data_IF_125329909204
#
_entry.id   IF_125329909204
#
_cell.length_a   1.000
_cell.length_b   1.000
_cell.length_c   1.000
_cell.angle_alpha   90.00
_cell.angle_beta   90.00
_cell.angle_gamma   90.00
#
_symmetry.space_group_name_H-M   'P 1'
#
loop_
_entity.id
_entity.type
_entity.pdbx_description
1 polymer ?
#
# COMPACT_ATOMS: atom_id res chain seq x y z
N UNK A 1 19.41 9.65 0.64
CA UNK A 1 18.06 9.56 0.28
C UNK A 1 19.06 9.21 -1.22
N UNK A 2 18.21 8.57 -2.41
CA UNK A 2 18.67 8.45 -3.46
C UNK A 2 17.93 8.87 -4.36
N UNK A 3 18.18 9.52 -5.53
CA UNK A 3 16.98 10.46 -6.71
C UNK A 3 15.67 9.67 -6.54
N UNK A 4 15.45 8.28 -6.37
CA UNK A 4 14.41 7.31 -6.81
C UNK A 4 13.62 7.83 -5.45
N UNK A 5 14.20 7.99 -4.21
CA UNK A 5 13.34 8.41 -3.17
C UNK A 5 12.67 9.84 -2.97
N UNK A 6 13.30 10.48 -3.57
CA UNK A 6 13.12 11.98 -3.92
C UNK A 6 11.92 12.16 -4.74
N UNK A 7 11.91 11.64 -6.18
CA UNK A 7 11.00 11.55 -7.16
C UNK A 7 9.67 11.30 -6.78
N UNK A 8 10.01 9.76 -5.53
CA UNK A 8 8.57 9.33 -5.36
C UNK A 8 8.18 10.13 -4.22
N UNK A 9 8.55 11.08 -3.67
CA UNK A 9 8.13 11.63 -1.94
C UNK A 9 7.84 12.73 -3.23
N UNK A 10 8.00 13.08 -3.98
CA UNK A 10 7.41 14.51 -4.50
C UNK A 10 5.94 13.92 -5.48
N UNK A 11 5.73 12.65 -6.22
CA UNK A 11 4.61 12.41 -6.78
C UNK A 11 3.90 11.81 -5.52
N UNK A 12 4.18 11.10 -4.28
CA UNK A 12 2.84 11.33 -3.33
C UNK A 12 2.51 12.36 -2.51
N UNK A 13 3.11 13.46 -3.30
CA UNK A 13 2.09 14.97 -2.68
C UNK A 13 1.32 15.08 -3.82
N UNK A 14 1.04 15.23 -5.17
CA UNK A 14 0.09 14.94 -6.05
C UNK A 14 -1.28 14.51 -5.66
N UNK A 15 -2.13 16.07 -5.86
CA UNK A 15 -3.54 15.09 -5.44
C UNK A 15 -4.47 14.70 -6.41
N UNK A 16 -4.92 13.54 -5.99
CA UNK A 16 -5.87 13.18 -7.04
C UNK A 16 -7.55 13.65 -6.62
N UNK A 17 -8.01 14.06 -7.64
CA UNK A 17 -9.51 14.76 -7.34
C UNK A 17 -10.58 13.79 -7.80
N UNK A 18 -10.69 12.74 -8.79
CA UNK A 18 -11.51 12.22 -8.82
C UNK A 18 -11.42 10.65 -7.50
N UNK A 19 -12.58 10.37 -7.45
CA UNK A 19 -12.44 8.93 -6.60
C UNK A 19 -11.98 8.08 -7.65
N UNK A 20 -12.58 8.03 -8.93
CA UNK A 20 -12.27 6.74 -9.88
C UNK A 20 -10.83 6.27 -9.94
N UNK A 21 -9.71 7.70 -10.47
CA UNK A 21 -8.12 7.49 -9.75
C UNK A 21 -7.76 7.28 -8.90
N UNK A 22 -8.24 7.84 -7.92
CA UNK A 22 -7.74 7.31 -6.33
C UNK A 22 -7.73 5.46 -6.21
N UNK A 23 -9.16 5.12 -6.50
CA UNK A 23 -9.26 3.57 -7.02
C UNK A 23 -8.39 3.02 -8.22
N UNK A 24 -8.32 3.83 -8.72
CA UNK A 24 -7.20 2.77 -9.79
C UNK A 24 -5.69 3.05 -9.32
N UNK A 25 -5.42 3.90 -8.56
CA UNK A 25 -4.38 4.24 -7.57
C UNK A 25 -3.78 3.01 -6.38
N UNK A 26 -5.16 3.10 -5.67
CA UNK A 26 -5.01 1.58 -5.07
C UNK A 26 -4.79 0.41 -5.66
N UNK A 27 -5.62 0.20 -6.48
CA UNK A 27 -5.52 -1.38 -7.88
C UNK A 27 -4.10 -1.06 -8.00
N UNK A 28 -3.30 0.12 -8.46
CA UNK A 28 -1.77 0.00 -8.95
C UNK A 28 -0.70 -0.70 -7.74
N UNK A 29 -1.20 -0.16 -6.70
CA UNK A 29 -0.43 -0.48 -5.20
C UNK A 29 -0.08 -2.34 -4.92
N UNK A 30 -1.65 -2.46 -5.03
CA UNK A 30 -2.06 -3.74 -4.75
C UNK A 30 -1.44 -5.10 -6.13
N UNK A 31 -1.92 -4.50 -7.56
CA UNK A 31 -0.99 -4.90 -8.38
C UNK A 31 0.50 -5.46 -8.48
N UNK A 32 0.74 -3.95 -8.19
CA UNK A 32 3.05 -4.46 -7.99
C UNK A 32 3.25 -4.24 -6.56
N UNK A 33 2.58 -4.42 -5.71
CA UNK A 33 3.12 -4.97 -4.57
C UNK A 33 2.72 -5.45 -3.22
N UNK A 34 1.26 -6.03 -3.60
CA UNK A 34 0.11 -6.77 -3.01
C UNK A 34 0.63 -8.30 -3.31
N UNK A 35 0.44 -9.24 -2.02
CA UNK A 35 0.72 -10.66 -2.00
C UNK A 35 -0.51 -10.65 -0.98
N UNK A 36 -0.83 -12.30 -1.06
CA UNK A 36 -1.68 -12.67 -0.45
C UNK A 36 -0.96 -13.62 1.35
N UNK A 37 -1.61 -13.24 2.44
CA UNK A 37 -0.98 -13.45 3.22
C UNK A 37 -2.18 -14.81 3.42
N UNK A 38 -2.10 -15.87 3.14
CA UNK A 38 -3.13 -17.08 4.02
C UNK A 38 -2.44 -17.50 5.37
N UNK A 39 -3.41 -17.69 6.67
CA UNK A 39 -3.08 -18.20 7.32
C UNK A 39 -4.19 -18.89 7.79
N UNK A 40 -3.95 -20.33 8.77
CA UNK A 40 -5.09 -21.03 8.49
C UNK A 40 -6.64 -20.09 9.35
N UNK A 41 -6.35 -19.09 9.84
CA UNK A 41 -7.34 -18.41 10.47
C UNK A 41 -7.63 -17.14 9.70
N UNK A 42 -6.93 -16.72 9.01
CA UNK A 42 -6.91 -15.31 8.22
C UNK A 42 -6.61 -15.35 7.10
N UNK A 43 -7.58 -14.75 6.24
CA UNK A 43 -6.50 -14.12 5.03
C UNK A 43 -6.95 -12.81 4.96
N UNK A 44 -5.57 -12.22 4.68
CA UNK A 44 -5.00 -10.89 4.96
C UNK A 44 -4.06 -10.53 3.32
N UNK A 45 -4.65 -9.01 2.89
CA UNK A 45 -3.62 -8.65 1.87
C UNK A 45 -2.63 -7.97 2.27
N UNK A 46 -1.42 -8.22 1.91
CA UNK A 46 -0.18 -7.72 2.52
C UNK A 46 0.79 -6.72 1.77
N UNK A 47 1.01 -5.76 1.63
CA UNK A 47 2.18 -4.87 1.03
C UNK A 47 2.64 -4.41 1.63
N UNK A 48 4.45 -4.72 0.91
CA UNK A 48 5.84 -4.47 1.31
C UNK A 48 5.97 -3.25 0.40
N UNK A 49 6.23 -1.93 0.87
CA UNK A 49 6.47 -0.45 0.45
C UNK A 49 8.00 -0.62 0.89
N UNK A 50 8.72 0.12 -0.26
CA UNK A 50 10.46 0.38 0.08
C UNK A 50 10.29 1.63 0.69
N UNK A 51 9.53 2.79 1.25
CA UNK A 51 9.78 4.06 1.36
C UNK A 51 8.61 4.28 2.09
N UNK A 52 8.78 5.31 3.09
CA UNK A 52 7.66 5.72 3.88
C UNK A 52 6.42 6.87 3.65
N UNK A 53 7.08 7.13 2.55
CA UNK A 53 6.57 8.43 1.74
C UNK A 53 5.69 7.96 1.00
N UNK A 54 5.49 6.31 0.26
CA UNK A 54 4.83 5.75 -1.01
C UNK A 54 3.86 5.23 0.39
N UNK A 55 3.75 4.53 1.31
CA UNK A 55 3.52 4.51 3.02
C UNK A 55 1.80 5.74 3.60
N UNK A 56 2.69 6.36 3.42
CA UNK A 56 1.88 7.15 3.44
C UNK A 56 1.08 7.51 2.12
N UNK A 57 0.83 7.65 1.51
CA UNK A 57 0.14 7.95 -0.11
C UNK A 57 -0.80 6.87 0.44
N UNK A 58 -0.50 5.80 0.60
CA UNK A 58 -1.71 4.31 0.29
C UNK A 58 -2.75 4.73 1.20
N UNK A 59 -1.82 4.49 2.87
CA UNK A 59 -2.91 5.09 3.74
C UNK A 59 -3.98 6.52 3.57
N UNK A 60 -3.41 7.73 2.42
CA UNK A 60 -4.19 8.42 2.73
C UNK A 60 -5.30 7.93 1.75
N UNK A 61 -5.04 7.49 0.61
CA UNK A 61 -5.82 7.51 -0.15
C UNK A 61 -7.09 6.00 0.23
N UNK A 62 -6.54 5.41 0.83
CA UNK A 62 -7.63 4.10 1.99
C UNK A 62 -8.27 4.77 2.70
N UNK A 63 -7.73 5.91 3.51
CA UNK A 63 -8.50 6.75 4.36
C UNK A 63 -9.63 7.17 3.83
N UNK A 64 -9.33 7.75 2.21
CA UNK A 64 -10.44 8.76 2.09
C UNK A 64 -11.53 8.18 0.56
N UNK A 65 -11.04 6.62 0.22
CA UNK A 65 -12.04 5.92 -0.44
C UNK A 65 -12.08 4.77 0.57
N UNK A 66 -11.90 4.10 1.28
CA UNK A 66 -12.26 2.90 2.22
C UNK A 66 -11.75 2.66 3.97
N UNK A 67 -12.53 3.47 4.16
CA UNK A 67 -12.62 2.79 5.75
C UNK A 67 -12.14 1.38 6.03
N UNK A 68 -10.98 0.84 5.86
CA UNK A 68 -10.38 -0.62 5.77
C UNK A 68 -9.78 -0.35 7.40
N UNK A 69 -9.91 -1.40 8.11
CA UNK A 69 -9.03 -1.74 9.04
C UNK A 69 -7.54 -2.17 8.07
N UNK A 70 -6.34 -1.85 8.51
CA UNK A 70 -5.23 -2.12 8.68
C UNK A 70 -4.21 -2.60 10.00
N UNK A 71 -3.68 -2.89 9.60
CA UNK A 71 -2.07 -3.25 10.78
C UNK A 71 -0.70 -2.58 9.87
N UNK A 72 -0.14 -1.79 10.19
CA UNK A 72 0.86 -0.91 10.01
C UNK A 72 1.92 -1.38 10.42
N UNK A 73 3.18 -2.10 10.09
CA UNK A 73 4.29 -1.89 10.64
C UNK A 73 5.49 -1.75 9.89
N UNK A 74 6.49 -1.40 10.65
CA UNK A 74 8.05 0.08 9.94
C UNK A 74 8.67 -1.51 10.28
N UNK A 75 9.63 -1.45 9.22
CA UNK A 75 10.68 -2.88 9.47
C UNK A 75 11.76 -2.00 8.92
N UNK A 76 12.43 -1.70 10.22
CA UNK A 76 14.04 -1.10 10.04
C UNK A 76 15.18 -2.23 10.21
N UNK A 77 15.80 -2.28 9.29
CA UNK A 77 16.72 -3.04 8.67
C UNK A 77 18.51 -3.10 9.50
N UNK A 78 18.77 -3.44 10.58
CA UNK A 78 19.89 -3.35 11.15
C UNK A 78 21.64 -3.37 10.27
N UNK A 79 21.31 -3.15 9.17
CA UNK A 79 22.29 -3.27 8.27
C UNK A 79 23.31 -2.17 7.97
N UNK A 80 24.46 -1.73 7.49
CA UNK A 80 24.81 -0.88 7.08
C UNK A 80 24.29 0.32 6.40
N UNK A 81 23.60 0.14 5.68
CA UNK A 81 22.62 1.11 5.03
C UNK A 81 21.34 0.53 5.51
N UNK A 82 20.86 1.81 6.25
CA UNK A 82 19.73 1.54 7.24
C UNK A 82 18.36 1.65 5.89
N UNK A 83 17.74 0.44 5.99
CA UNK A 83 16.58 0.73 5.11
C UNK A 83 15.53 0.32 5.57
N UNK A 84 14.91 1.17 5.74
CA UNK A 84 13.42 0.82 6.18
C UNK A 84 12.15 1.00 5.25
N UNK A 85 11.57 -0.50 5.50
CA UNK A 85 10.40 -0.83 4.74
C UNK A 85 9.17 -0.24 5.38
N UNK A 86 7.91 -0.58 4.78
CA UNK A 86 6.38 -0.53 5.48
C UNK A 86 5.79 -1.72 4.83
N UNK A 87 5.67 -2.39 6.15
CA UNK A 87 4.25 -3.49 6.05
C UNK A 87 3.12 -2.74 6.01
N UNK A 88 1.92 -2.83 5.30
CA UNK A 88 0.66 -2.79 5.21
C UNK A 88 -0.18 -4.02 4.80
N UNK A 89 -0.98 -4.51 5.94
CA UNK A 89 -1.59 -5.80 6.49
C UNK A 89 -3.39 -4.89 6.18
N UNK A 90 -4.14 -5.75 4.85
CA UNK A 90 -5.47 -5.04 4.77
C UNK A 90 -6.26 -6.10 4.80
N UNK A 91 -7.71 -5.83 5.33
CA UNK A 91 -8.18 -6.91 5.14
C UNK A 91 -9.01 -7.47 3.65
N UNK A 92 -9.30 -8.75 3.64
CA UNK A 92 -9.29 -9.49 2.37
C UNK A 92 -10.58 -8.56 1.53
N UNK A 93 -11.17 -7.78 2.98
CA UNK A 93 -12.68 -7.22 1.84
C UNK A 93 -12.61 -5.70 0.98
N UNK A 94 -11.04 -5.37 0.58
CA UNK A 94 -10.63 -4.55 0.14
C UNK A 94 -11.03 -4.75 -1.61
N UNK A 95 -10.52 -5.71 -1.68
CA UNK A 95 -10.99 -6.75 -3.12
C UNK A 95 -12.03 -6.22 -3.53
N UNK A 96 -13.55 -7.03 -2.56
CA UNK A 96 -14.54 -6.70 -2.86
C UNK A 96 -15.34 -5.16 -3.50
N UNK A 97 -14.71 -4.08 -2.47
CA UNK A 97 -14.98 -3.10 -2.64
C UNK A 97 -14.12 -2.47 -3.85
N UNK A 98 -13.23 -2.81 -4.44
CA UNK A 98 -12.51 -2.16 -5.54
C UNK A 98 -13.02 -2.93 -7.04
N UNK A 99 -13.76 -4.29 -6.73
CA UNK A 99 -13.97 -5.09 -8.11
C UNK A 99 -13.39 -5.54 -8.55
N UNK A 100 -11.99 -6.02 -7.33
CA UNK A 100 -11.24 -6.93 -8.46
C UNK A 100 -10.90 -8.74 -7.88
N UNK A 101 -11.56 -8.76 -9.04
CA UNK A 101 -11.59 -10.49 -9.37
C UNK A 101 -9.87 -11.20 -9.16
N UNK A 102 -9.89 -11.90 -8.27
CA UNK A 102 -8.44 -12.46 -8.13
C UNK A 102 -8.42 -14.23 -9.32
N UNK A 103 -9.48 -14.40 -10.08
CA UNK A 103 -9.37 -15.31 -10.81
C UNK A 103 -9.82 -14.73 -12.83
N UNK A 104 -8.51 -14.90 -12.92
CA UNK A 104 -8.65 -14.70 -14.97
C UNK A 104 -7.47 -16.06 -14.84
#
# INVERSE_FOLDING_TARGET
MSFSEHTKSELCTVESSEEIQKKAEIIGFLKAKGSFRISSDLTSVTLELPSISVARRLLGLLKEVASVDHKTVVVKTKRLQKRSKVEIDLSVSILDFLDISIVD
#
